data_IF_813081198245
#
_entry.id   IF_813081198245
#
_cell.length_a   1.000
_cell.length_b   1.000
_cell.length_c   1.000
_cell.angle_alpha   90.00
_cell.angle_beta   90.00
_cell.angle_gamma   90.00
#
_symmetry.space_group_name_H-M   'P 1'
#
loop_
_entity.id
_entity.type
_entity.pdbx_description
1 polymer ?
#
# COMPACT_ATOMS: atom_id res chain seq x y z
N UNK A 1 -8.75 16.95 21.33
CA UNK A 1 -9.72 16.97 20.65
C UNK A 1 -9.51 17.61 19.44
N UNK A 2 -9.94 17.08 18.06
CA UNK A 2 -9.16 17.73 16.95
C UNK A 2 -9.11 18.91 16.94
N UNK A 3 -9.97 19.92 17.26
CA UNK A 3 -10.12 21.58 17.09
C UNK A 3 -9.08 21.88 17.85
N UNK A 4 -8.43 20.96 19.57
CA UNK A 4 -7.53 21.74 20.17
C UNK A 4 -5.89 21.26 19.01
N UNK A 5 -5.94 20.13 18.40
CA UNK A 5 -4.71 20.13 17.26
C UNK A 5 -4.61 21.18 15.78
N UNK A 6 -5.91 21.59 15.42
CA UNK A 6 -5.87 22.51 14.38
C UNK A 6 -5.70 24.05 15.11
N UNK A 7 -5.47 24.15 16.51
CA UNK A 7 -5.10 25.82 17.07
C UNK A 7 -3.99 25.59 17.57
N UNK A 8 -3.48 24.00 17.73
CA UNK A 8 -1.62 24.05 18.00
C UNK A 8 -0.71 24.03 16.98
N UNK A 9 -1.49 23.20 15.44
CA UNK A 9 -1.03 23.53 13.86
C UNK A 9 -0.96 24.91 14.10
N UNK A 10 -2.29 26.05 13.86
CA UNK A 10 -2.22 27.79 13.94
C UNK A 10 -1.21 27.94 14.79
N UNK A 11 -1.12 27.75 15.83
CA UNK A 11 0.10 28.29 16.78
C UNK A 11 1.50 28.19 16.08
N UNK A 12 1.72 26.63 15.91
CA UNK A 12 3.25 26.61 15.30
C UNK A 12 3.52 27.38 14.21
N UNK A 13 2.48 27.70 13.13
CA UNK A 13 2.51 28.06 12.05
C UNK A 13 1.86 29.77 12.23
N UNK A 14 2.18 30.46 13.16
CA UNK A 14 2.06 31.80 13.25
C UNK A 14 3.18 32.14 12.91
N UNK A 15 3.52 33.76 12.90
CA UNK A 15 4.17 34.76 12.81
C UNK A 15 5.93 34.19 13.97
N UNK A 16 5.44 34.06 15.21
CA UNK A 16 5.95 33.69 16.15
C UNK A 16 6.46 32.27 16.69
N UNK A 17 5.86 31.45 15.59
CA UNK A 17 5.57 29.86 15.82
C UNK A 17 7.18 30.06 15.46
N UNK A 18 7.11 27.74 14.99
CA UNK A 18 8.15 27.32 14.89
C UNK A 18 8.60 27.30 13.30
N UNK A 19 9.46 28.20 13.53
CA UNK A 19 10.60 28.13 12.27
C UNK A 19 10.49 27.24 11.07
N UNK A 20 10.22 25.72 11.76
CA UNK A 20 10.59 24.57 10.68
C UNK A 20 8.86 24.33 10.29
N UNK A 21 8.04 24.55 11.43
CA UNK A 21 6.76 24.53 10.89
C UNK A 21 6.38 25.63 10.18
N UNK A 22 6.38 26.30 10.08
CA UNK A 22 6.22 27.82 9.05
C UNK A 22 6.31 27.17 7.15
N UNK A 23 7.55 26.65 7.76
CA UNK A 23 8.54 26.58 6.20
C UNK A 23 7.63 25.46 5.62
N UNK A 24 7.22 24.69 6.39
CA UNK A 24 6.70 23.46 5.97
C UNK A 24 5.34 23.59 4.40
N UNK A 25 5.28 23.20 3.76
CA UNK A 25 4.48 23.13 2.30
C UNK A 25 3.65 20.95 1.84
N UNK A 26 2.50 21.43 1.39
CA UNK A 26 1.74 20.41 1.38
C UNK A 26 2.50 19.17 0.45
N UNK A 27 3.55 19.59 -0.06
CA UNK A 27 4.52 18.63 -0.74
C UNK A 27 5.54 18.46 -0.28
N UNK A 28 6.21 19.11 1.27
CA UNK A 28 6.76 18.56 1.87
C UNK A 28 6.65 17.76 3.00
N UNK A 29 5.31 17.81 3.67
CA UNK A 29 5.43 17.50 4.60
C UNK A 29 4.33 15.59 3.92
N UNK A 30 4.22 15.54 2.92
CA UNK A 30 3.54 14.28 2.16
C UNK A 30 3.79 12.94 2.72
N UNK A 31 5.35 12.86 2.70
CA UNK A 31 6.22 11.73 3.37
C UNK A 31 6.21 11.58 4.89
N UNK A 32 6.23 12.28 5.53
CA UNK A 32 5.80 12.23 7.21
C UNK A 32 4.33 11.69 7.11
N UNK A 33 3.56 11.97 6.40
CA UNK A 33 1.97 11.98 6.89
C UNK A 33 1.98 9.92 6.19
N UNK A 34 2.61 9.66 5.11
CA UNK A 34 3.12 8.58 4.89
C UNK A 34 3.82 7.37 5.66
N UNK A 35 4.41 8.05 6.19
CA UNK A 35 5.21 7.29 7.75
C UNK A 35 4.43 7.02 8.54
N UNK A 36 3.86 8.18 9.33
CA UNK A 36 2.55 7.94 10.59
C UNK A 36 1.21 6.75 9.97
N UNK A 37 1.20 6.93 8.51
CA UNK A 37 0.64 5.76 8.20
C UNK A 37 0.47 4.54 8.29
N UNK A 38 1.60 4.34 7.93
CA UNK A 38 2.45 2.74 8.21
C UNK A 38 2.92 2.48 9.79
N UNK A 39 3.39 3.24 10.56
CA UNK A 39 3.06 3.59 11.75
C UNK A 39 1.77 2.70 12.70
N UNK A 40 1.22 3.82 12.41
CA UNK A 40 -0.41 3.26 12.45
C UNK A 40 -0.88 1.79 12.14
N UNK A 41 -0.54 1.50 10.66
CA UNK A 41 -0.57 -0.14 10.10
C UNK A 41 -0.17 -0.99 11.40
N UNK A 42 0.72 -0.68 11.17
CA UNK A 42 2.11 -1.53 11.93
C UNK A 42 1.69 -2.00 13.31
N UNK A 43 0.89 -0.94 14.63
CA UNK A 43 0.56 -1.04 15.92
C UNK A 43 -0.80 -1.44 15.44
N UNK A 44 -1.93 -1.30 14.49
CA UNK A 44 -2.32 -1.84 14.73
C UNK A 44 -2.34 -3.31 14.28
N UNK A 45 -1.42 -3.97 13.56
CA UNK A 45 -0.84 -5.32 13.12
C UNK A 45 -0.57 -6.27 14.58
N UNK A 46 0.36 -4.76 15.02
CA UNK A 46 0.65 -5.82 16.73
C UNK A 46 -0.42 -5.79 17.54
N UNK A 47 -1.55 -5.17 17.64
CA UNK A 47 -2.75 -4.98 18.77
C UNK A 47 -1.88 -4.38 19.83
N UNK A 48 -1.13 -3.29 19.54
CA UNK A 48 -0.20 -2.04 20.29
C UNK A 48 -1.71 -1.36 20.28
N UNK A 49 -2.69 -1.31 21.27
CA UNK A 49 -3.84 -0.18 21.51
C UNK A 49 -3.31 1.34 22.13
N UNK A 50 -2.12 1.38 22.82
CA UNK A 50 -0.53 2.65 23.26
C UNK A 50 -0.40 3.30 22.31
N UNK A 51 0.25 2.85 21.05
CA UNK A 51 0.64 3.34 19.75
C UNK A 51 0.00 3.51 18.67
N UNK A 52 -1.50 2.66 18.59
CA UNK A 52 -2.11 2.99 18.01
C UNK A 52 -3.01 4.20 18.27
N UNK A 53 -2.94 4.42 19.61
CA UNK A 53 -3.57 5.61 19.77
C UNK A 53 -2.75 7.25 19.78
N UNK A 54 -1.22 7.13 19.63
CA UNK A 54 -0.39 7.76 19.28
C UNK A 54 -0.06 7.87 18.21
N UNK A 55 0.09 7.03 16.72
CA UNK A 55 0.27 6.90 15.55
C UNK A 55 -0.93 7.63 14.77
N UNK A 56 -2.21 7.24 15.47
CA UNK A 56 -3.85 8.04 14.65
C UNK A 56 -4.22 9.64 15.10
N UNK A 57 -3.06 9.73 16.67
CA UNK A 57 -3.23 11.19 16.75
C UNK A 57 -2.07 12.30 15.67
N UNK A 58 -0.97 11.26 15.21
CA UNK A 58 0.08 11.79 14.28
C UNK A 58 -0.38 11.91 12.98
N UNK A 59 -1.12 10.79 12.71
CA UNK A 59 -2.06 11.14 11.27
C UNK A 59 -3.30 12.33 11.16
N UNK A 60 -3.61 12.33 12.78
CA UNK A 60 -4.54 13.91 12.56
C UNK A 60 -3.94 14.56 12.45
N UNK A 61 -2.95 15.22 13.25
CA UNK A 61 -1.85 15.94 13.12
C UNK A 61 -1.39 16.39 12.06
N UNK A 62 -0.85 15.53 11.13
CA UNK A 62 -0.71 15.74 9.79
C UNK A 62 -1.54 16.35 8.74
N UNK A 63 -3.13 16.03 8.93
CA UNK A 63 -3.96 16.07 8.48
C UNK A 63 -4.58 17.29 8.80
N UNK A 64 -4.32 17.92 10.08
CA UNK A 64 -4.56 19.37 10.27
C UNK A 64 -3.19 20.19 9.90
N UNK A 65 -2.20 19.97 9.62
CA UNK A 65 -1.27 20.81 9.10
C UNK A 65 -1.58 20.84 7.41
N UNK A 66 -2.18 20.15 6.50
CA UNK A 66 -2.73 20.08 5.67
C UNK A 66 -3.58 20.83 5.42
N UNK A 67 -4.62 21.11 6.11
CA UNK A 67 -5.93 21.54 6.03
C UNK A 67 -5.35 23.07 6.23
N UNK A 68 -4.36 23.73 7.72
CA UNK A 68 -4.07 24.73 8.06
C UNK A 68 -3.15 25.52 7.00
N UNK A 69 -2.35 24.78 5.82
CA UNK A 69 -1.39 25.22 4.76
C UNK A 69 -2.10 25.36 3.60
N UNK A 70 -3.39 25.00 3.56
CA UNK A 70 -4.27 25.68 2.37
C UNK A 70 -5.40 26.77 2.19
N UNK A 71 -5.58 27.03 4.00
CA UNK A 71 -6.28 27.90 4.45
C UNK A 71 -5.73 29.20 4.07
N UNK A 72 -3.97 28.78 4.65
CA UNK A 72 -2.88 30.14 4.25
C UNK A 72 -3.01 30.21 3.11
N UNK A 73 -2.87 29.30 2.10
CA UNK A 73 -2.98 29.68 0.63
C UNK A 73 -4.16 30.36 0.10
N UNK A 74 -5.23 30.41 0.56
CA UNK A 74 -6.88 30.64 0.59
C UNK A 74 -7.38 29.27 -0.90
N UNK A 75 -6.93 28.58 -0.77
CA UNK A 75 -7.36 27.18 -1.72
C UNK A 75 -8.81 26.39 -1.29
N UNK A 76 -8.64 26.04 -0.14
CA UNK A 76 -9.88 25.54 0.79
C UNK A 76 -9.50 25.43 2.24
N UNK A 77 -11.01 25.43 3.07
CA UNK A 77 -11.05 25.47 4.36
C UNK A 77 -11.35 23.75 4.91
N UNK A 78 -11.01 24.01 6.11
CA UNK A 78 -11.27 23.22 6.87
C UNK A 78 -12.81 22.85 6.90
N UNK A 79 -13.96 23.16 7.30
CA UNK A 79 -15.40 23.69 6.97
C UNK A 79 -15.22 22.49 5.71
N UNK A 80 -14.70 22.94 4.50
CA UNK A 80 -14.28 22.14 3.05
C UNK A 80 -14.15 21.26 2.88
N UNK A 81 -13.29 20.99 3.79
CA UNK A 81 -12.96 19.03 4.07
C UNK A 81 -13.77 18.35 4.41
N UNK A 82 -14.86 18.98 5.33
CA UNK A 82 -15.34 18.11 6.54
C UNK A 82 -17.12 18.01 5.62
N UNK A 83 -17.49 19.24 5.28
CA UNK A 83 -18.29 19.20 4.29
C UNK A 83 -18.61 18.17 2.84
N UNK A 84 -17.17 18.47 2.49
CA UNK A 84 -17.08 17.21 1.31
C UNK A 84 -17.03 15.76 1.34
N UNK A 85 -16.28 15.69 2.61
CA UNK A 85 -16.45 14.02 3.55
C UNK A 85 -17.89 13.50 3.70
N UNK A 86 -18.46 14.72 4.43
CA UNK A 86 -19.65 14.13 5.27
C UNK A 86 -20.99 14.38 3.95
N UNK A 87 -20.89 15.09 2.97
CA UNK A 87 -21.76 14.95 1.87
C UNK A 87 -21.65 13.85 1.42
N UNK A 88 -20.54 13.50 1.35
CA UNK A 88 -20.42 12.47 0.25
C UNK A 88 -20.79 10.94 0.93
N UNK A 89 -20.60 11.10 2.17
CA UNK A 89 -21.11 9.60 3.23
C UNK A 89 -22.09 9.87 3.05
N UNK A 90 -23.08 10.53 3.44
CA UNK A 90 -24.28 10.88 3.85
C UNK A 90 -25.23 10.21 2.02
N UNK A 91 -24.46 11.06 1.50
CA UNK A 91 -25.26 10.56 0.04
C UNK A 91 -24.90 8.90 -0.25
N UNK A 92 -23.83 8.46 0.08
CA UNK A 92 -23.44 7.22 0.12
C UNK A 92 -23.87 6.05 0.73
N UNK A 93 -24.72 6.54 1.86
CA UNK A 93 -25.64 5.38 2.85
C UNK A 93 -27.10 5.75 2.83
N UNK A 94 -27.50 5.94 1.84
CA UNK A 94 -29.57 6.06 1.76
C UNK A 94 -29.81 4.97 2.81
N UNK A 95 -29.41 3.81 2.98
CA UNK A 95 -30.11 2.94 4.03
C UNK A 95 -29.59 3.26 5.23
N UNK A 96 -29.37 4.32 6.10
CA UNK A 96 -28.98 5.00 7.06
C UNK A 96 -29.78 6.49 6.93
N UNK A 97 -29.77 7.25 6.01
CA UNK A 97 -29.55 8.93 6.25
C UNK A 97 -30.79 9.00 4.74
N UNK A 98 -32.16 8.06 4.46
CA UNK A 98 -32.80 7.65 3.47
C UNK A 98 -34.13 6.74 3.50
N UNK A 99 -34.27 6.53 2.41
CA UNK A 99 -35.11 5.92 2.61
C UNK A 99 -35.02 4.03 1.97
N UNK A 100 -33.84 3.83 1.73
CA UNK A 100 -33.46 2.56 1.25
C UNK A 100 -33.50 1.62 2.41
N UNK A 101 -33.63 0.26 2.08
CA UNK A 101 -33.78 -1.18 2.98
C UNK A 101 -32.17 -1.77 2.76
N UNK A 102 -31.75 -2.05 4.19
CA UNK A 102 -30.53 -2.77 3.79
C UNK A 102 -30.51 -3.60 4.43
N UNK A 103 -31.00 -5.15 4.50
CA UNK A 103 -31.01 -6.07 5.92
C UNK A 103 -29.87 -6.85 6.29
N UNK A 104 -28.89 -7.03 5.14
CA UNK A 104 -28.16 -7.97 5.29
C UNK A 104 -26.41 -6.98 5.24
N UNK A 105 -25.33 -6.98 5.55
CA UNK A 105 -24.24 -6.59 5.33
C UNK A 105 -23.39 -6.43 3.98
N UNK A 106 -23.81 -8.00 3.46
CA UNK A 106 -23.65 -8.37 2.61
C UNK A 106 -23.73 -7.43 1.28
N UNK A 107 -25.10 -6.91 1.17
CA UNK A 107 -25.73 -6.20 0.69
C UNK A 107 -25.26 -4.69 0.37
N UNK A 108 -24.45 -4.07 1.33
CA UNK A 108 -24.15 -2.73 1.53
C UNK A 108 -23.14 -2.76 0.63
N UNK A 109 -22.01 -3.32 0.32
CA UNK A 109 -20.54 -2.77 -0.64
C UNK A 109 -21.04 -3.21 -2.15
N UNK A 110 -21.90 -4.22 -2.82
CA UNK A 110 -22.59 -3.53 -4.10
C UNK A 110 -23.00 -3.09 -4.42
N UNK A 111 -23.83 -2.23 -3.21
CA UNK A 111 -24.80 -1.03 -3.47
C UNK A 111 -24.09 0.28 -3.32
N UNK A 112 -23.07 0.19 -2.71
CA UNK A 112 -21.81 0.98 -2.32
C UNK A 112 -21.50 1.37 -3.70
N UNK A 113 -21.02 0.27 -4.22
CA UNK A 113 -19.93 0.62 -5.67
C UNK A 113 -21.11 0.97 -6.97
N UNK A 114 -22.54 0.34 -6.79
CA UNK A 114 -23.23 0.98 -7.43
C UNK A 114 -23.54 2.46 -7.58
N UNK A 115 -23.46 3.13 -6.04
CA UNK A 115 -23.35 4.29 -6.14
C UNK A 115 -22.80 5.54 -6.85
N UNK A 116 -21.13 4.86 -6.27
CA UNK A 116 -19.73 5.41 -7.21
C UNK A 116 -19.71 5.03 -8.77
N UNK A 117 -20.77 3.92 -9.10
CA UNK A 117 -20.86 3.69 -10.91
C UNK A 117 -21.50 5.26 -11.03
N UNK A 118 -22.58 5.31 -10.85
CA UNK A 118 -23.41 6.46 -10.99
C UNK A 118 -23.26 7.56 -10.82
N UNK A 119 -22.01 8.06 -9.59
CA UNK A 119 -21.48 9.05 -9.65
C UNK A 119 -20.15 9.65 -10.86
N UNK A 120 -19.94 8.29 -11.41
CA UNK A 120 -18.85 8.52 -12.46
C UNK A 120 -19.33 8.31 -14.22
N UNK A 121 -20.66 8.03 -13.88
CA UNK A 121 -21.86 7.74 -14.94
C UNK A 121 -21.67 9.42 -15.81
N UNK A 122 -21.32 10.32 -16.89
CA UNK A 122 -21.00 11.42 -17.38
C UNK A 122 -20.28 12.13 -17.33
N UNK A 123 -19.06 11.40 -16.28
CA UNK A 123 -17.68 12.50 -16.15
C UNK A 123 -16.15 11.44 -16.94
N UNK A 124 -15.32 12.35 -17.66
CA UNK A 124 -14.35 11.88 -18.76
C UNK A 124 -13.10 11.09 -17.41
N UNK A 125 -13.60 10.41 -16.30
CA UNK A 125 -13.36 9.88 -15.49
C UNK A 125 -12.75 8.37 -16.27
N UNK A 126 -11.68 7.96 -16.25
CA UNK A 126 -11.17 6.67 -16.68
C UNK A 126 -11.60 5.61 -15.08
N UNK A 127 -12.04 4.22 -15.28
CA UNK A 127 -12.17 3.45 -14.43
C UNK A 127 -10.89 3.22 -13.43
N UNK A 128 -9.99 3.69 -13.85
CA UNK A 128 -8.83 3.68 -13.23
C UNK A 128 -8.36 4.67 -12.25
N UNK A 129 -9.17 6.32 -12.30
CA UNK A 129 -8.82 7.48 -11.99
C UNK A 129 -9.32 7.22 -10.50
N UNK A 130 -9.35 6.82 -9.86
CA UNK A 130 -9.76 7.01 -8.53
C UNK A 130 -8.37 5.84 -7.77
N UNK A 131 -7.53 5.41 -8.07
CA UNK A 131 -6.45 4.55 -7.65
C UNK A 131 -4.85 5.17 -7.76
N UNK A 132 -5.26 5.68 -6.11
CA UNK A 132 -3.84 6.50 -5.85
C UNK A 132 -2.47 6.34 -6.67
N UNK A 133 -1.70 6.86 -7.74
CA UNK A 133 -0.36 6.10 -8.37
C UNK A 133 0.57 6.37 -7.40
N UNK A 134 0.66 7.02 -6.32
CA UNK A 134 1.84 6.63 -4.76
C UNK A 134 1.34 5.85 -3.96
N UNK A 135 0.36 4.92 -4.57
CA UNK A 135 0.43 3.78 -4.11
C UNK A 135 2.01 2.34 -3.86
N UNK A 136 1.83 2.13 -2.75
CA UNK A 136 3.29 0.83 -3.21
C UNK A 136 2.79 0.17 -4.73
N UNK A 137 3.97 -0.65 -4.86
CA UNK A 137 3.54 -1.34 -6.51
C UNK A 137 2.51 -2.22 -6.74
N UNK A 138 2.20 -3.26 -5.27
CA UNK A 138 1.49 -4.35 -5.31
C UNK A 138 -0.06 -4.42 -5.01
N UNK A 139 0.31 -3.16 -3.77
CA UNK A 139 -1.13 -2.64 -3.17
C UNK A 139 -1.69 -1.77 -4.55
N UNK A 140 -1.23 -0.74 -5.21
CA UNK A 140 -1.42 -0.44 -6.54
C UNK A 140 -2.55 -0.89 -7.93
N UNK A 141 -1.58 -2.50 -8.02
CA UNK A 141 -1.84 -3.78 -8.69
C UNK A 141 -3.15 -4.14 -8.34
N UNK A 142 -3.45 -4.62 -7.04
CA UNK A 142 -4.37 -5.24 -6.16
C UNK A 142 -5.29 -4.32 -6.38
N UNK A 143 -5.32 -3.20 -6.33
CA UNK A 143 -6.58 -2.18 -6.19
C UNK A 143 -7.00 -1.66 -7.67
N UNK A 144 -6.10 -1.99 -8.69
CA UNK A 144 -6.66 -2.36 -10.05
C UNK A 144 -7.75 -3.38 -10.23
N UNK A 145 -6.69 -4.27 -9.98
CA UNK A 145 -7.62 -5.41 -10.50
C UNK A 145 -8.84 -5.57 -9.62
N UNK A 146 -8.99 -5.09 -8.66
CA UNK A 146 -10.28 -5.45 -7.92
C UNK A 146 -11.22 -4.15 -8.11
N UNK A 147 -10.92 -3.33 -8.95
CA UNK A 147 -11.31 -1.91 -9.98
C UNK A 147 -12.31 -2.57 -11.37
N UNK A 148 -11.18 -3.77 -11.83
CA UNK A 148 -11.74 -4.42 -12.98
C UNK A 148 -12.56 -5.36 -12.86
N UNK A 149 -12.38 -5.82 -11.75
CA UNK A 149 -13.16 -7.37 -11.55
C UNK A 149 -14.92 -6.99 -10.76
N UNK A 150 -14.50 -5.60 -10.02
CA UNK A 150 -16.12 -5.10 -10.29
C UNK A 150 -17.06 -4.65 -11.16
N UNK A 151 -16.15 -4.57 -12.25
CA UNK A 151 -16.74 -4.20 -13.54
C UNK A 151 -16.89 -5.64 -14.20
N UNK A 152 -16.90 -6.73 -14.36
CA UNK A 152 -16.88 -7.80 -14.58
C UNK A 152 -16.39 -8.34 -15.64
N UNK A 153 -14.69 -7.94 -15.67
CA UNK A 153 -13.29 -7.67 -15.89
C UNK A 153 -12.94 -8.22 -14.89
N UNK A 154 -13.01 -10.07 -14.90
CA UNK A 154 -12.64 -10.77 -13.94
C UNK A 154 -12.68 -12.36 -14.57
N UNK A 155 -11.97 -13.03 -13.71
CA UNK A 155 -12.12 -14.50 -14.02
C UNK A 155 -13.20 -15.61 -13.88
N UNK A 156 -13.68 -16.64 -14.49
CA UNK A 156 -14.61 -16.97 -14.11
C UNK A 156 -14.44 -18.47 -12.97
N UNK A 157 -12.98 -18.41 -12.65
CA UNK A 157 -12.50 -19.60 -11.85
C UNK A 157 -11.27 -18.93 -11.21
N UNK A 158 -10.76 -19.38 -10.07
CA UNK A 158 -9.56 -19.57 -9.33
C UNK A 158 -8.58 -20.22 -9.88
N UNK A 159 -8.69 -21.27 -10.94
CA UNK A 159 -7.78 -22.23 -11.65
C UNK A 159 -7.44 -21.78 -12.87
N UNK A 160 -8.26 -20.50 -13.63
CA UNK A 160 -7.70 -20.51 -14.83
C UNK A 160 -6.99 -18.60 -14.17
N UNK A 161 -6.83 -18.27 -13.18
CA UNK A 161 -6.06 -17.25 -12.54
C UNK A 161 -4.38 -17.87 -12.43
N UNK A 162 -4.65 -19.45 -11.58
CA UNK A 162 -3.55 -19.88 -12.22
C UNK A 162 -2.52 -20.01 -13.03
N UNK A 163 -3.20 -20.76 -13.88
CA UNK A 163 -2.82 -21.06 -15.28
C UNK A 163 -2.28 -20.07 -15.73
N UNK A 164 -2.91 -18.88 -15.75
CA UNK A 164 -1.85 -17.31 -15.91
C UNK A 164 -0.63 -17.10 -15.02
N UNK A 165 -0.50 -17.25 -13.87
CA UNK A 165 0.65 -17.32 -13.29
C UNK A 165 1.62 -18.15 -13.52
N UNK A 166 1.34 -19.39 -14.45
CA UNK A 166 2.67 -20.56 -14.92
C UNK A 166 2.63 -20.10 -16.12
N UNK A 167 1.68 -19.70 -16.73
CA UNK A 167 1.64 -18.68 -18.27
C UNK A 167 3.32 -17.76 -18.20
N UNK A 168 2.92 -16.83 -17.50
CA UNK A 168 3.95 -15.43 -17.23
C UNK A 168 5.12 -16.06 -16.69
N UNK A 169 4.83 -17.24 -15.78
CA UNK A 169 6.59 -17.60 -15.31
C UNK A 169 7.04 -18.29 -17.05
N UNK A 170 6.39 -18.66 -17.69
CA UNK A 170 7.18 -19.82 -18.91
C UNK A 170 7.35 -18.52 -19.51
N UNK A 171 6.56 -17.41 -20.25
CA UNK A 171 7.02 -16.35 -21.00
C UNK A 171 8.58 -15.77 -20.85
N UNK A 172 8.48 -15.34 -19.07
CA UNK A 172 9.89 -14.85 -18.59
C UNK A 172 10.74 -15.93 -18.52
N UNK A 173 10.85 -17.36 -18.75
CA UNK A 173 11.94 -18.21 -19.00
C UNK A 173 12.52 -18.13 -20.45
N UNK A 174 11.70 -17.62 -21.09
CA UNK A 174 12.16 -17.52 -22.62
C UNK A 174 11.66 -16.21 -23.35
N UNK A 175 12.04 -15.39 -22.22
CA UNK A 175 12.58 -13.99 -22.94
C UNK A 175 14.12 -13.84 -23.32
N UNK A 176 14.15 -13.40 -24.12
CA UNK A 176 15.81 -13.52 -24.66
C UNK A 176 16.37 -12.01 -24.43
N UNK A 177 15.71 -10.81 -24.35
CA UNK A 177 15.78 -9.37 -24.03
C UNK A 177 15.76 -9.00 -22.63
N UNK A 178 16.69 -8.34 -22.24
CA UNK A 178 16.80 -7.64 -20.80
C UNK A 178 15.18 -6.98 -20.78
N UNK A 179 14.34 -6.24 -22.19
CA UNK A 179 13.51 -5.39 -21.97
C UNK A 179 12.22 -6.92 -21.69
N UNK A 180 12.24 -7.39 -22.41
CA UNK A 180 11.48 -8.64 -22.42
C UNK A 180 11.14 -9.32 -21.04
N UNK A 181 12.24 -9.55 -20.53
CA UNK A 181 12.49 -10.27 -18.89
C UNK A 181 11.91 -9.14 -17.88
N UNK A 182 12.04 -7.69 -18.13
CA UNK A 182 11.47 -6.79 -17.23
C UNK A 182 9.67 -6.78 -17.29
N UNK A 183 9.43 -6.94 -18.80
CA UNK A 183 8.14 -6.62 -19.13
C UNK A 183 7.29 -8.19 -18.47
N UNK A 184 7.73 -9.67 -18.78
CA UNK A 184 7.19 -10.42 -18.24
C UNK A 184 7.52 -10.63 -16.85
N UNK A 185 8.72 -10.12 -16.36
CA UNK A 185 8.86 -10.41 -14.70
C UNK A 185 7.81 -9.33 -13.75
N UNK A 186 7.18 -7.84 -14.68
CA UNK A 186 6.22 -7.47 -14.34
C UNK A 186 4.77 -8.09 -14.20
N UNK A 187 4.25 -8.38 -15.83
CA UNK A 187 3.12 -9.62 -16.03
C UNK A 187 3.24 -10.68 -14.71
N UNK A 188 4.22 -11.65 -14.47
CA UNK A 188 4.33 -12.28 -13.25
C UNK A 188 3.69 -11.45 -12.11
N UNK A 189 4.51 -10.43 -11.51
CA UNK A 189 4.21 -9.84 -10.14
C UNK A 189 2.67 -9.47 -10.13
N UNK A 190 2.17 -9.30 -11.31
CA UNK A 190 0.77 -8.63 -11.70
C UNK A 190 -0.08 -9.90 -11.36
N UNK A 191 0.50 -11.09 -12.10
CA UNK A 191 -0.44 -12.18 -12.29
C UNK A 191 -0.43 -12.87 -10.58
N UNK A 192 0.59 -13.04 -9.72
CA UNK A 192 0.85 -12.88 -8.50
C UNK A 192 -0.25 -12.53 -7.58
N UNK A 193 -0.26 -11.17 -7.90
CA UNK A 193 -0.88 -9.83 -6.69
C UNK A 193 -2.67 -10.67 -7.14
N UNK A 194 -2.77 -10.91 -8.51
CA UNK A 194 -3.96 -11.39 -8.52
C UNK A 194 -4.77 -12.20 -8.44
N UNK A 195 -3.71 -13.33 -7.93
CA UNK A 195 -3.94 -14.63 -7.25
C UNK A 195 -4.49 -14.54 -5.83
N UNK A 196 -3.25 -13.46 -5.37
CA UNK A 196 -3.67 -13.15 -3.79
C UNK A 196 -5.10 -12.26 -3.91
N UNK A 197 -5.32 -11.59 -4.47
CA UNK A 197 -6.86 -10.99 -4.62
C UNK A 197 -8.09 -12.35 -4.69
N UNK A 198 -7.94 -12.89 -5.65
CA UNK A 198 -9.14 -13.86 -5.50
C UNK A 198 -8.51 -15.09 -4.07
N UNK A 199 -7.40 -15.19 -3.36
CA UNK A 199 -7.10 -15.91 -2.19
C UNK A 199 -8.18 -15.12 -0.85
N UNK A 200 -8.00 -13.50 -1.34
CA UNK A 200 -8.81 -12.84 -0.19
C UNK A 200 -7.47 -12.40 0.72
N UNK A 201 -6.44 -12.59 0.05
CA UNK A 201 -4.53 -12.31 0.98
C UNK A 201 -4.41 -10.37 0.54
N UNK A 202 -4.08 -9.84 0.75
CA UNK A 202 -3.66 -8.22 0.13
C UNK A 202 -1.92 -8.68 0.14
N UNK A 203 -1.55 -8.39 -0.84
CA UNK A 203 -0.49 -8.64 -1.40
C UNK A 203 0.98 -7.75 -1.08
N UNK A 204 0.56 -6.85 -0.54
CA UNK A 204 1.36 -5.91 -0.38
C UNK A 204 1.80 -6.33 1.50
N UNK A 205 1.18 -6.81 2.13
CA UNK A 205 0.86 -7.39 3.93
C UNK A 205 1.83 -8.73 3.63
N UNK A 206 1.48 -9.61 2.33
CA UNK A 206 1.86 -11.04 2.07
C UNK A 206 3.35 -10.87 1.99
N UNK A 207 3.64 -10.03 1.13
CA UNK A 207 5.28 -9.77 0.68
C UNK A 207 6.20 -8.80 1.94
N UNK A 208 5.75 -7.88 2.76
CA UNK A 208 6.12 -7.62 4.22
C UNK A 208 6.51 -8.66 4.93
N UNK A 209 5.65 -9.51 5.47
CA UNK A 209 5.79 -10.54 6.44
C UNK A 209 7.08 -11.16 6.14
N UNK A 210 7.79 -11.78 5.50
CA UNK A 210 8.63 -12.18 5.37
C UNK A 210 10.18 -11.45 5.30
N UNK A 211 9.88 -10.58 4.89
CA UNK A 211 10.99 -9.31 4.90
C UNK A 211 11.24 -8.33 6.20
N UNK A 212 10.27 -8.10 6.78
CA UNK A 212 10.13 -7.69 8.18
C UNK A 212 10.64 -8.66 8.69
N UNK A 213 11.51 -8.12 9.98
CA UNK A 213 12.73 -8.84 10.61
C UNK A 213 12.03 -9.78 11.93
N UNK A 214 10.77 -10.42 11.36
CA UNK A 214 10.69 -11.51 12.34
C UNK A 214 11.46 -12.95 12.16
N UNK A 215 11.42 -13.66 12.99
CA UNK A 215 11.89 -14.91 13.34
C UNK A 215 12.08 -15.65 11.81
N UNK A 216 10.61 -15.35 11.48
CA UNK A 216 10.69 -16.52 10.01
C UNK A 216 11.09 -15.97 8.65
N UNK A 217 11.14 -14.72 8.73
CA UNK A 217 11.84 -14.01 7.63
C UNK A 217 13.58 -14.22 7.52
N UNK A 218 14.09 -14.18 8.31
CA UNK A 218 15.41 -14.47 9.04
C UNK A 218 15.99 -16.14 9.10
N UNK A 219 14.42 -17.15 9.15
CA UNK A 219 14.55 -18.56 8.86
C UNK A 219 14.67 -19.01 7.25
N UNK A 220 13.51 -18.03 6.43
CA UNK A 220 13.60 -18.17 5.11
C UNK A 220 14.68 -17.60 4.10
N UNK A 221 15.25 -16.56 4.97
CA UNK A 221 16.58 -16.09 4.03
C UNK A 221 17.94 -17.14 4.21
N UNK A 222 18.10 -17.52 5.56
CA UNK A 222 19.51 -18.69 5.76
C UNK A 222 18.50 -20.09 5.24
N UNK A 223 17.74 -20.62 4.77
CA UNK A 223 17.21 -21.86 4.55
C UNK A 223 17.44 -21.44 2.58
N UNK A 224 17.40 -19.98 1.87
CA UNK A 224 17.21 -20.33 0.53
C UNK A 224 18.52 -20.90 0.27
N UNK A 225 19.32 -20.74 0.62
CA UNK A 225 20.71 -21.83 0.00
C UNK A 225 20.50 -23.22 0.04
N UNK A 226 19.35 -23.99 1.02
CA UNK A 226 19.09 -25.54 1.05
C UNK A 226 17.87 -25.89 -0.06
N UNK A 227 17.24 -24.79 -0.74
CA UNK A 227 16.09 -25.17 -1.56
C UNK A 227 17.06 -25.23 -2.66
N UNK A 228 17.93 -24.46 -2.89
CA UNK A 228 18.55 -24.61 -3.72
C UNK A 228 19.34 -26.44 -4.49
N UNK A 229 19.66 -26.73 -3.33
CA UNK A 229 20.14 -28.31 -3.52
C UNK A 229 19.18 -29.16 -3.74
N UNK A 230 17.82 -28.86 -3.12
CA UNK A 230 16.61 -29.64 -3.68
C UNK A 230 16.32 -29.46 -5.30
N UNK A 231 16.40 -28.50 -5.70
CA UNK A 231 15.76 -28.08 -7.07
C UNK A 231 16.43 -28.66 -8.08
N UNK A 232 18.21 -28.46 -7.54
CA UNK A 232 19.17 -29.63 -8.44
C UNK A 232 18.95 -31.17 -8.38
N UNK A 233 18.45 -31.83 -7.91
CA UNK A 233 17.97 -32.88 -7.53
C UNK A 233 16.89 -33.64 -8.26
N UNK A 234 16.23 -32.18 -8.91
CA UNK A 234 15.10 -32.62 -9.94
C UNK A 234 14.82 -32.42 -11.21
N UNK A 235 16.08 -31.70 -11.25
CA UNK A 235 16.26 -31.02 -12.49
C UNK A 235 16.66 -32.72 -13.56
N UNK A 236 15.77 -33.13 -14.94
CA UNK A 236 16.39 -33.68 -16.07
C UNK A 236 17.77 -33.16 -16.57
N UNK A 237 18.28 -34.75 -16.50
CA UNK A 237 20.08 -34.76 -17.10
C UNK A 237 20.41 -33.58 -18.01
N UNK A 238 19.60 -33.03 -19.00
CA UNK A 238 19.78 -32.00 -19.65
C UNK A 238 20.21 -30.66 -19.34
N UNK A 239 19.81 -30.25 -18.32
CA UNK A 239 19.85 -28.78 -18.21
C UNK A 239 21.16 -28.41 -16.96
N UNK A 240 22.28 -29.49 -16.82
CA UNK A 240 22.88 -29.68 -15.85
C UNK A 240 23.81 -28.36 -15.59
N UNK A 241 23.83 -27.60 -17.20
CA UNK A 241 25.08 -26.39 -17.38
C UNK A 241 24.29 -25.13 -16.84
N UNK A 242 23.42 -25.16 -16.87
CA UNK A 242 23.03 -23.50 -16.36
C UNK A 242 22.67 -23.34 -14.99
N UNK A 243 22.69 -24.69 -13.98
CA UNK A 243 22.08 -24.44 -12.48
C UNK A 243 23.41 -24.58 -12.00
N UNK A 244 24.53 -24.10 -12.39
CA UNK A 244 26.00 -23.95 -11.74
C UNK A 244 26.73 -23.32 -11.48
N UNK A 245 26.06 -21.87 -10.58
CA UNK A 245 26.73 -21.14 -10.41
C UNK A 245 26.52 -21.81 -8.47
N UNK A 246 27.24 -22.23 -7.17
CA UNK A 246 26.98 -22.11 -5.99
C UNK A 246 26.73 -20.56 -5.63
N UNK A 247 26.20 -20.29 -4.74
CA UNK A 247 25.83 -19.18 -3.65
C UNK A 247 27.33 -18.83 -3.39
N UNK A 248 27.27 -17.63 -3.35
CA UNK A 248 28.77 -16.93 -2.43
C UNK A 248 28.57 -17.28 -0.82
N UNK A 249 29.32 -17.95 -0.36
CA UNK A 249 29.23 -17.96 0.86
C UNK A 249 29.25 -16.61 1.64
N UNK A 250 28.24 -16.40 2.39
CA UNK A 250 27.77 -15.25 3.36
C UNK A 250 28.51 -15.25 4.06
N UNK A 251 29.84 -14.09 4.35
CA UNK A 251 31.12 -14.51 5.20
C UNK A 251 30.35 -14.49 6.79
N UNK A 252 29.95 -15.33 7.37
CA UNK A 252 29.82 -15.32 8.86
C UNK A 252 30.35 -14.35 9.70
N UNK A 253 30.09 -13.28 10.50
CA UNK A 253 30.12 -12.53 11.78
C UNK A 253 30.59 -11.22 11.39
N UNK A 254 29.55 -10.22 11.15
CA UNK A 254 29.86 -8.87 11.39
C UNK A 254 27.94 -8.58 12.12
N UNK A 255 27.73 -8.25 13.24
CA UNK A 255 26.26 -7.89 13.71
C UNK A 255 25.60 -6.90 12.96
N UNK A 256 24.95 -6.72 12.31
CA UNK A 256 24.20 -5.45 11.48
C UNK A 256 24.01 -4.37 12.51
N UNK A 257 25.07 -3.57 12.72
CA UNK A 257 24.94 -2.36 13.34
C UNK A 257 24.50 -1.11 12.72
N UNK A 258 23.03 -1.06 12.86
CA UNK A 258 22.16 0.00 12.74
C UNK A 258 22.61 1.33 13.08
N UNK A 259 23.67 1.92 12.18
CA UNK A 259 23.64 3.37 12.40
C UNK A 259 23.07 4.45 12.77
N UNK A 260 23.61 4.30 14.23
CA UNK A 260 23.07 5.58 15.34
C UNK A 260 23.99 6.69 14.44
N UNK A 261 22.81 7.74 14.47
CA UNK A 261 23.75 9.08 14.11
C UNK A 261 23.48 10.00 15.17
N UNK A 262 24.12 10.06 16.08
CA UNK A 262 24.70 10.84 17.07
C UNK A 262 25.11 12.32 16.50
N UNK A 263 24.44 13.45 17.18
CA UNK A 263 24.51 14.75 16.52
C UNK A 263 25.60 15.23 16.37
N UNK A 264 26.50 16.09 15.78
CA UNK A 264 28.27 16.44 15.41
C UNK A 264 27.78 17.99 16.57
N UNK A 265 28.27 18.42 17.79
CA UNK A 265 28.66 19.47 18.44
C UNK A 265 29.59 19.81 17.62
N UNK A 266 29.86 21.35 17.38
CA UNK A 266 31.16 21.99 18.04
C UNK A 266 31.45 22.74 16.57
N UNK A 267 31.82 23.63 15.90
CA UNK A 267 32.46 24.91 16.45
C UNK A 267 32.40 26.51 15.62
#
# INVERSE_FOLDING_TARGET
SFEGIQRLVATLRSPDGCPWDRDQSADSLKHLFLEECYELVEAIEEGDVEKIAEELGDVLFHGASQIQIAEEQGDFSGADVFRQVIEKLVRRHPHVFGDAVVEDPEEAVPRWDQIKRQEMAGTDRSILDGVPKAMPAMGYAQAVQGRAARMGFDWDAYPGVLDKVVEELRELETAESDDAREMELGDLLFSMVNASRWMGIEAETALRRPTAGSTQGSRRLSAWPEAADSISSRCPSTRKKSCGRKPREAKSGEPFRGSSVSPASGS
#
